data_IF_064687234816
#
_entry.id   IF_064687234816
#
_cell.length_a   1.000
_cell.length_b   1.000
_cell.length_c   1.000
_cell.angle_alpha   90.00
_cell.angle_beta   90.00
_cell.angle_gamma   90.00
#
_symmetry.space_group_name_H-M   'P 1'
#
loop_
_entity.id
_entity.type
_entity.pdbx_description
1 polymer ?
#
# COMPACT_ATOMS: atom_id res chain seq x y z
N UNK A 1 -1.70 15.98 14.87
CA UNK A 1 -0.70 14.96 14.28
C UNK A 1 -0.01 15.60 12.41
N UNK A 2 1.14 15.24 12.36
CA UNK A 2 1.58 16.20 10.82
C UNK A 2 1.19 14.41 9.80
N UNK A 3 1.02 14.99 8.75
CA UNK A 3 0.79 14.08 7.20
C UNK A 3 2.46 13.59 7.28
N UNK A 4 1.99 11.84 7.19
CA UNK A 4 3.04 11.46 6.75
C UNK A 4 3.22 11.11 5.39
N UNK A 5 4.37 10.94 4.28
CA UNK A 5 3.97 10.20 2.89
C UNK A 5 5.62 9.38 2.51
N UNK A 6 4.84 8.56 2.10
CA UNK A 6 6.13 7.91 1.69
C UNK A 6 5.76 8.21 -0.24
N UNK A 7 6.74 8.05 -1.27
CA UNK A 7 6.98 7.70 -2.34
C UNK A 7 7.76 6.41 -2.86
N UNK A 8 7.46 5.37 -3.41
CA UNK A 8 8.38 4.26 -3.97
C UNK A 8 7.92 3.97 -5.57
N UNK A 9 8.62 2.82 -6.23
CA UNK A 9 8.49 2.37 -6.98
C UNK A 9 7.83 0.78 -7.20
N UNK A 10 6.85 1.04 -7.98
CA UNK A 10 6.03 -0.95 -8.08
C UNK A 10 6.52 -1.09 -9.80
N UNK A 11 6.35 -2.17 -9.93
CA UNK A 11 6.34 -2.73 -11.71
C UNK A 11 5.11 -3.69 -11.29
N UNK A 12 4.07 -3.53 -12.21
CA UNK A 12 3.46 -4.36 -12.61
C UNK A 12 3.35 -5.94 -13.21
N UNK A 13 2.73 -6.22 -13.51
CA UNK A 13 3.15 -8.14 -13.98
C UNK A 13 3.52 -7.68 -15.58
N UNK A 14 3.58 -6.55 -16.37
CA UNK A 14 4.41 -6.64 -17.42
C UNK A 14 5.74 -5.72 -17.53
N UNK A 15 5.70 -5.50 -15.94
CA UNK A 15 7.23 -5.01 -15.60
C UNK A 15 7.64 -3.75 -15.83
N UNK A 16 6.32 -2.59 -16.38
CA UNK A 16 6.16 -1.34 -16.47
C UNK A 16 6.11 -0.59 -15.09
N UNK A 17 7.10 0.54 -14.76
CA UNK A 17 6.99 0.81 -13.74
C UNK A 17 5.52 1.98 -13.23
N UNK A 18 5.39 1.98 -12.04
CA UNK A 18 4.52 2.87 -11.71
C UNK A 18 4.76 3.44 -10.45
N UNK A 19 4.83 4.63 -10.46
CA UNK A 19 5.41 5.82 -9.12
C UNK A 19 3.98 5.70 -8.27
N UNK A 20 4.29 5.22 -6.74
CA UNK A 20 3.00 5.09 -5.53
C UNK A 20 3.63 6.19 -4.63
N UNK A 21 2.15 7.31 -4.58
CA UNK A 21 2.70 8.12 -3.67
C UNK A 21 1.43 8.20 -2.59
N UNK A 22 2.01 7.23 -0.81
CA UNK A 22 1.42 6.92 -0.25
C UNK A 22 1.46 8.35 1.20
N UNK A 23 0.02 8.87 0.96
CA UNK A 23 -0.19 9.92 2.31
C UNK A 23 -0.95 9.05 3.40
N UNK A 24 -0.37 9.34 4.67
CA UNK A 24 -1.62 8.89 5.59
C UNK A 24 -1.86 10.20 6.13
N UNK A 25 -2.55 10.03 7.12
CA UNK A 25 -3.33 11.17 8.61
C UNK A 25 -3.01 9.99 9.87
N UNK A 26 -2.15 9.63 10.50
CA UNK A 26 -2.44 8.59 11.47
C UNK A 26 -2.80 9.16 12.02
N UNK A 27 -3.29 10.40 12.66
CA UNK A 27 -4.11 11.00 14.08
C UNK A 27 -5.93 10.48 13.84
N UNK A 28 -5.92 10.42 12.48
CA UNK A 28 -7.44 10.06 11.80
C UNK A 28 -7.32 8.30 11.47
N UNK A 29 -6.44 7.53 11.73
CA UNK A 29 -5.97 6.82 10.90
C UNK A 29 -6.98 6.40 9.11
N UNK A 30 -6.66 7.70 8.59
CA UNK A 30 -6.82 7.50 6.85
C UNK A 30 -5.71 8.29 6.34
N UNK A 31 -5.69 8.34 4.75
CA UNK A 31 -5.05 8.21 3.78
C UNK A 31 -5.87 8.38 2.42
N UNK A 32 -4.44 8.33 1.54
CA UNK A 32 -4.80 8.28 0.27
C UNK A 32 -3.38 7.65 -0.41
N UNK A 33 -3.78 6.79 -1.24
CA UNK A 33 -2.87 6.34 -2.23
C UNK A 33 -2.99 6.64 -3.86
N UNK A 34 -1.97 7.21 -4.55
CA UNK A 34 -2.30 7.72 -5.82
C UNK A 34 -1.05 6.82 -6.75
N UNK A 35 -1.23 6.34 -7.29
CA UNK A 35 -0.53 5.37 -7.93
C UNK A 35 -0.17 6.27 -9.93
N UNK A 36 0.43 6.24 -10.68
CA UNK A 36 1.01 7.04 -11.60
C UNK A 36 2.10 6.46 -12.29
N UNK A 37 1.19 5.87 -13.46
CA UNK A 37 1.79 5.01 -14.76
C UNK A 37 2.62 5.71 -15.23
N UNK A 38 3.38 4.96 -16.22
CA UNK A 38 4.71 5.60 -17.12
C UNK A 38 3.44 6.63 -18.07
N UNK A 39 2.61 6.49 -18.46
CA UNK A 39 1.93 7.34 -19.80
C UNK A 39 1.41 8.66 -19.02
N UNK A 40 1.69 8.72 -17.26
CA UNK A 40 1.40 9.77 -16.60
C UNK A 40 -0.62 9.64 -16.73
N UNK A 41 -0.82 8.61 -16.53
CA UNK A 41 -1.83 8.29 -16.47
C UNK A 41 -2.41 8.08 -14.26
N UNK A 42 -3.54 9.17 -13.66
CA UNK A 42 -3.39 8.34 -12.48
C UNK A 42 -4.10 8.09 -11.66
N UNK A 43 -4.64 7.03 -11.18
CA UNK A 43 -5.69 6.54 -10.23
C UNK A 43 -5.17 6.88 -8.66
N UNK A 44 -5.91 7.45 -8.03
CA UNK A 44 -6.19 7.78 -6.84
C UNK A 44 -7.32 7.23 -5.86
N UNK A 45 -7.04 7.03 -4.80
CA UNK A 45 -8.05 5.87 -3.59
C UNK A 45 -7.84 6.47 -1.74
N UNK A 46 -8.98 7.33 -2.09
CA UNK A 46 -9.36 7.63 -0.77
C UNK A 46 -8.86 6.42 0.66
N UNK A 47 -8.18 6.54 1.33
CA UNK A 47 -8.00 5.20 2.70
C UNK A 47 -9.02 6.05 3.62
N UNK A 48 -9.49 4.80 4.65
CA UNK A 48 -10.27 4.78 6.13
C UNK A 48 -9.75 4.05 6.84
N UNK A 49 -10.06 3.83 8.10
CA UNK A 49 -9.40 2.40 8.67
C UNK A 49 -8.44 2.26 8.68
N UNK A 50 -7.37 2.89 9.16
CA UNK A 50 -6.08 2.50 8.24
C UNK A 50 -5.27 1.22 9.95
N UNK A 51 -5.13 0.23 9.55
CA UNK A 51 -4.28 -0.58 10.83
C UNK A 51 -3.35 -1.03 10.29
N UNK A 52 -2.26 -1.94 10.70
CA UNK A 52 -0.64 -1.95 9.95
C UNK A 52 -0.94 -3.64 11.18
N UNK A 53 0.31 -4.03 10.52
CA UNK A 53 0.98 -5.30 11.21
C UNK A 53 1.88 -4.94 11.89
N UNK A 54 2.57 -5.72 13.58
CA UNK A 54 2.73 -5.17 14.18
C UNK A 54 4.36 -4.94 13.78
N UNK A 55 4.77 -6.41 12.42
CA UNK A 55 5.89 -6.63 11.67
C UNK A 55 6.33 -5.62 10.32
N UNK A 56 4.58 -4.53 10.07
CA UNK A 56 5.04 -3.66 9.19
C UNK A 56 4.40 -4.04 7.31
N UNK A 57 4.75 -5.25 7.35
CA UNK A 57 4.46 -5.78 6.35
C UNK A 57 2.96 -6.06 5.94
N UNK A 58 1.93 -5.32 6.55
CA UNK A 58 0.80 -5.31 6.33
C UNK A 58 0.25 -3.93 6.59
N UNK A 59 -0.92 -3.80 5.45
CA UNK A 59 -1.61 -2.59 5.84
C UNK A 59 -2.95 -3.04 5.61
N UNK A 60 -3.98 -2.44 6.56
CA UNK A 60 -5.68 -2.76 6.17
C UNK A 60 -6.07 -1.73 6.55
N UNK A 61 -6.92 -1.64 5.24
CA UNK A 61 -7.72 -0.23 5.23
C UNK A 61 -9.12 -0.36 4.90
N UNK A 62 -10.07 0.48 3.99
CA UNK A 62 -11.12 0.34 3.35
C UNK A 62 -11.25 1.73 2.29
N UNK A 63 -11.14 1.33 1.72
CA UNK A 63 -11.08 1.91 -0.13
C UNK A 63 -12.94 1.96 -0.92
N UNK A 64 -13.45 3.36 -0.45
CA UNK A 64 -14.87 3.31 -0.45
C UNK A 64 -15.78 2.41 0.06
N UNK A 65 -16.13 1.08 0.10
CA UNK A 65 -16.81 -0.09 0.82
C UNK A 65 -15.95 -1.16 0.64
N UNK A 66 -15.28 -1.35 0.31
CA UNK A 66 -14.53 -2.36 0.48
C UNK A 66 -13.11 -2.43 1.48
N UNK A 67 -12.77 -3.62 1.69
CA UNK A 67 -11.45 -4.03 3.09
C UNK A 67 -10.57 -4.30 1.61
N UNK A 68 -9.55 -3.53 1.54
CA UNK A 68 -8.20 -3.48 1.15
C UNK A 68 -7.24 -4.01 1.97
N UNK A 69 -6.68 -5.08 1.79
CA UNK A 69 -5.10 -5.28 2.10
C UNK A 69 -3.90 -5.13 1.57
N UNK A 70 -3.07 -4.42 2.01
CA UNK A 70 -1.56 -4.39 1.23
C UNK A 70 -1.02 -5.15 1.93
N UNK A 71 -0.10 -6.11 1.64
CA UNK A 71 0.64 -6.73 2.01
C UNK A 71 1.79 -7.16 0.93
N UNK A 72 3.18 -7.25 1.72
CA UNK A 72 4.63 -7.21 1.13
C UNK A 72 5.16 -9.04 1.43
N UNK A 73 5.24 -9.55 0.36
CA UNK A 73 5.79 -10.77 0.46
C UNK A 73 6.73 -10.64 0.50
N UNK A 74 8.17 -10.83 0.81
CA UNK A 74 9.60 -10.60 1.03
C UNK A 74 9.89 -12.16 0.57
N UNK A 75 9.62 -13.19 0.94
CA UNK A 75 10.03 -14.37 0.23
C UNK A 75 9.93 -14.35 -0.83
N UNK A 76 9.82 -13.92 -1.95
CA UNK A 76 9.95 -13.99 -3.63
C UNK A 76 11.17 -13.59 -3.96
N UNK A 77 11.60 -13.73 -5.08
CA UNK A 77 12.63 -12.74 -5.81
C UNK A 77 12.43 -12.30 -6.86
N UNK A 78 11.89 -11.52 -7.47
CA UNK A 78 11.87 -9.85 -6.76
C UNK A 78 10.70 -10.07 -5.29
N UNK A 79 10.81 -9.26 -4.56
CA UNK A 79 9.29 -8.88 -3.48
C UNK A 79 8.44 -8.51 -4.41
N UNK A 80 7.21 -9.09 -3.68
CA UNK A 80 6.26 -8.52 -3.81
C UNK A 80 5.08 -7.81 -3.10
N UNK A 81 4.53 -6.64 -3.78
CA UNK A 81 3.29 -5.76 -2.99
C UNK A 81 2.16 -6.49 -3.58
N UNK A 82 1.16 -7.04 -2.76
CA UNK A 82 -0.27 -7.53 -3.00
C UNK A 82 -1.07 -6.62 -2.55
N UNK A 83 -2.31 -6.36 -3.04
CA UNK A 83 -3.32 -5.63 -2.84
C UNK A 83 -4.80 -6.44 -3.57
N UNK A 84 -5.08 -6.44 -1.81
CA UNK A 84 -6.50 -7.48 -2.45
C UNK A 84 -7.05 -6.70 -1.49
N UNK A 85 -8.33 -6.46 -2.79
CA UNK A 85 -9.82 -5.26 -1.75
C UNK A 85 -11.17 -6.44 -2.35
N UNK A 86 -11.61 -6.82 -0.88
CA UNK A 86 -12.90 -7.38 -0.93
C UNK A 86 -14.12 -6.34 -0.81
N UNK A 87 -15.21 -6.40 -1.18
CA UNK A 87 -16.38 -5.53 -1.08
C UNK A 87 -17.34 -6.99 -1.28
N UNK A 88 -17.88 -7.89 -2.17
CA UNK A 88 -18.85 -8.97 -2.57
C UNK A 88 -18.92 -9.69 -3.93
N UNK A 89 -17.57 -9.74 -3.67
CA UNK A 89 -17.37 -10.19 -5.17
C UNK A 89 -17.22 -9.25 -6.52
N UNK A 90 -16.10 -9.59 -7.45
CA UNK A 90 -15.11 -9.54 -7.36
C UNK A 90 -13.96 -9.32 -7.28
N UNK A 91 -13.15 -9.73 -6.17
CA UNK A 91 -11.79 -9.77 -5.23
C UNK A 91 -10.94 -9.04 -6.09
N UNK A 92 -10.37 -7.92 -6.37
CA UNK A 92 -9.48 -6.90 -6.73
C UNK A 92 -8.18 -7.51 -6.04
N UNK A 93 -7.76 -8.26 -6.92
CA UNK A 93 -5.99 -8.53 -6.64
C UNK A 93 -4.89 -8.32 -7.10
N UNK A 94 -4.42 -7.36 -6.77
CA UNK A 94 -3.00 -6.68 -7.71
C UNK A 94 -1.61 -7.06 -7.19
N UNK A 95 -1.00 -7.37 -8.28
CA UNK A 95 0.49 -7.94 -7.78
C UNK A 95 1.73 -7.25 -8.44
N UNK A 96 2.18 -6.52 -7.70
CA UNK A 96 3.35 -5.84 -8.19
C UNK A 96 4.48 -6.13 -7.33
N UNK A 97 5.85 -5.95 -8.41
CA UNK A 97 6.79 -6.44 -7.71
C UNK A 97 7.46 -5.50 -7.34
N UNK A 98 8.32 -4.76 -6.11
CA UNK A 98 9.23 -3.93 -5.89
C UNK A 98 10.53 -4.38 -5.82
N UNK A 99 11.55 -3.43 -5.42
CA UNK A 99 13.00 -3.56 -5.84
C UNK A 99 13.06 -4.23 -3.64
N UNK A 100 14.66 -4.60 -3.18
CA UNK A 100 14.56 -4.95 -2.05
C UNK A 100 14.63 -3.73 -1.45
N UNK A 101 15.25 -2.59 -1.75
CA UNK A 101 15.33 -1.41 -1.09
C UNK A 101 14.17 -0.78 -1.03
N UNK A 102 12.98 -0.64 -1.88
CA UNK A 102 11.97 -0.06 -1.73
C UNK A 102 10.64 -0.79 -0.57
N UNK A 103 11.12 -2.20 -0.70
CA UNK A 103 10.19 -3.24 0.55
C UNK A 103 10.74 -2.57 1.75
N UNK A 104 12.54 -2.67 1.87
CA UNK A 104 12.55 -2.33 3.19
C UNK A 104 12.41 -0.84 3.74
N UNK A 105 12.48 0.26 2.75
CA UNK A 105 12.16 1.39 2.99
C UNK A 105 10.14 1.76 3.44
N UNK A 106 9.63 0.37 2.34
CA UNK A 106 7.93 0.94 2.85
C UNK A 106 7.71 0.14 4.27
N UNK A 107 8.45 -0.83 4.36
CA UNK A 107 8.17 -1.69 5.79
C UNK A 107 8.65 -1.19 7.05
N UNK A 108 9.70 -0.49 7.03
CA UNK A 108 10.25 0.49 7.68
C UNK A 108 9.39 2.04 8.15
N UNK A 109 8.97 2.55 6.98
CA UNK A 109 7.83 3.60 7.05
C UNK A 109 6.54 3.07 7.52
N UNK A 110 5.79 2.12 7.11
CA UNK A 110 4.59 1.29 8.07
C UNK A 110 4.95 1.30 9.36
N UNK A 111 6.22 0.73 10.15
CA UNK A 111 6.36 0.80 11.29
C UNK A 111 6.74 2.45 12.10
N UNK A 112 6.74 3.56 11.21
CA UNK A 112 6.64 4.96 12.08
C UNK A 112 5.45 4.97 12.34
N UNK A 113 4.46 4.90 11.23
CA UNK A 113 3.05 4.67 11.49
C UNK A 113 2.45 4.49 12.85
N UNK A 114 1.59 5.92 13.73
CA UNK A 114 1.40 5.32 15.10
C UNK A 114 -0.42 4.87 14.95
N UNK A 115 -0.34 3.93 13.80
CA UNK A 115 -1.81 3.17 13.61
C UNK A 115 -2.22 2.11 14.32
N UNK A 116 -3.49 1.68 14.71
CA UNK A 116 -3.86 0.40 15.58
C UNK A 116 -3.19 -0.89 14.85
N UNK A 117 -2.89 -1.69 15.71
CA UNK A 117 -2.54 -2.79 15.14
C UNK A 117 -3.16 -3.80 15.00
N UNK A 118 -2.91 -4.74 13.84
CA UNK A 118 -4.20 -5.73 13.90
C UNK A 118 -3.72 -6.76 14.68
N UNK A 119 -4.60 -7.26 15.10
CA UNK A 119 -4.41 -8.39 15.74
C UNK A 119 -4.57 -9.83 15.21
#
# INVERSE_FOLDING_TARGET
>A
MALQQLTFTVHDPEGRAQRVLFTVDPGTATGELVLTGDGGATTQHRLTTLQKSQDGKRLTCQVNVATATLSIVDTESPPRLHIVARLFFPVLDMSYTLSRAEQERLVAWIQTLELAIVS
#
